data_IF_560050034253
#
_entry.id   IF_560050034253
#
_cell.length_a   1.000
_cell.length_b   1.000
_cell.length_c   1.000
_cell.angle_alpha   90.00
_cell.angle_beta   90.00
_cell.angle_gamma   90.00
#
_symmetry.space_group_name_H-M   'P 1'
#
loop_
_entity.id
_entity.type
_entity.pdbx_description
1 polymer ?
#
# COMPACT_ATOMS: atom_id res chain seq x y z
N UNK A 1 -7.14 -6.18 -6.97
CA UNK A 1 -7.55 -5.39 -8.02
C UNK A 1 -7.16 -3.59 -8.21
N UNK A 2 -7.32 -3.15 -7.21
CA UNK A 2 -6.34 -1.87 -7.24
C UNK A 2 -5.25 -1.95 -7.21
N UNK A 3 -4.55 -2.35 -7.03
CA UNK A 3 -2.81 -2.61 -6.87
C UNK A 3 -2.31 -2.77 -8.77
N UNK A 4 -2.96 -3.69 -9.82
CA UNK A 4 -2.84 -3.98 -10.68
C UNK A 4 -3.08 -2.70 -11.66
N UNK A 5 -4.28 -2.26 -11.02
CA UNK A 5 -5.01 -1.42 -11.94
C UNK A 5 -3.54 0.36 -11.82
N UNK A 6 -3.85 0.62 -10.98
CA UNK A 6 -2.52 1.17 -10.22
C UNK A 6 -1.54 1.21 -10.93
N UNK A 7 -0.59 0.06 -11.20
CA UNK A 7 0.70 -0.13 -11.89
C UNK A 7 0.21 -0.81 -13.71
N UNK A 8 -0.91 -0.32 -14.07
CA UNK A 8 -0.96 -0.32 -15.14
C UNK A 8 -1.13 1.22 -15.54
N UNK A 9 -1.52 2.14 -15.11
CA UNK A 9 -2.53 3.43 -15.11
C UNK A 9 -0.86 4.22 -15.56
N UNK A 10 0.06 3.34 -14.13
CA UNK A 10 1.58 4.09 -13.88
C UNK A 10 2.53 3.79 -15.01
N UNK A 11 2.92 2.39 -15.67
CA UNK A 11 3.29 1.68 -16.52
C UNK A 11 3.11 3.08 -17.80
N UNK A 12 1.95 2.82 -18.20
CA UNK A 12 0.81 3.60 -19.30
C UNK A 12 1.22 4.99 -19.33
N UNK A 13 1.07 5.67 -17.98
CA UNK A 13 1.59 6.69 -17.80
C UNK A 13 3.19 7.40 -18.07
N UNK A 14 4.10 6.41 -17.60
CA UNK A 14 5.51 6.24 -18.10
C UNK A 14 5.67 6.30 -19.78
N UNK A 15 4.92 5.72 -20.32
CA UNK A 15 4.72 5.63 -21.96
C UNK A 15 4.43 6.51 -22.30
N UNK A 16 3.67 7.77 -21.91
CA UNK A 16 3.32 8.49 -22.06
C UNK A 16 3.72 10.19 -22.31
N UNK A 17 4.16 10.37 -20.51
CA UNK A 17 4.34 11.39 -20.43
C UNK A 17 6.42 11.24 -19.56
N UNK A 18 6.44 12.29 -19.10
CA UNK A 18 8.03 12.22 -18.59
C UNK A 18 7.69 11.65 -16.93
N UNK A 19 8.30 10.43 -16.48
CA UNK A 19 8.02 9.60 -15.59
C UNK A 19 8.45 10.80 -13.87
N UNK A 20 9.08 11.59 -13.81
CA UNK A 20 9.06 12.45 -13.08
C UNK A 20 8.08 13.18 -12.51
N UNK A 21 6.95 13.32 -13.30
CA UNK A 21 5.54 13.16 -12.96
C UNK A 21 4.97 12.42 -12.10
N UNK A 22 5.42 11.30 -11.74
CA UNK A 22 4.97 10.61 -10.51
C UNK A 22 4.98 11.12 -9.60
N UNK A 23 3.83 10.76 -8.64
CA UNK A 23 3.96 10.97 -7.38
C UNK A 23 4.14 9.80 -6.07
N UNK A 24 4.13 9.03 -6.34
CA UNK A 24 4.48 7.70 -5.43
C UNK A 24 6.33 7.77 -5.21
N UNK A 25 6.33 7.97 -3.75
CA UNK A 25 7.65 8.74 -3.40
C UNK A 25 8.36 7.16 -3.59
N UNK A 26 7.49 5.95 -3.48
CA UNK A 26 9.15 4.64 -3.53
C UNK A 26 9.24 4.67 -5.07
N UNK A 27 8.74 4.89 -5.88
CA UNK A 27 8.60 4.52 -7.41
C UNK A 27 9.70 5.39 -7.66
N UNK A 28 9.55 7.00 -7.08
CA UNK A 28 10.56 8.02 -7.28
C UNK A 28 12.12 7.84 -7.16
N UNK A 29 12.09 6.89 -5.51
CA UNK A 29 13.37 6.78 -5.15
C UNK A 29 13.73 5.49 -5.50
N UNK A 30 13.65 4.56 -6.13
CA UNK A 30 14.17 3.53 -7.08
C UNK A 30 14.07 4.08 -8.56
N UNK A 31 13.73 4.97 -8.64
CA UNK A 31 14.27 5.76 -10.08
C UNK A 31 15.02 6.25 -10.30
N UNK A 32 16.05 6.65 -8.94
CA UNK A 32 16.93 7.04 -9.40
C UNK A 32 18.25 6.08 -9.47
N UNK A 33 17.84 5.15 -9.27
CA UNK A 33 18.93 4.10 -9.32
C UNK A 33 18.45 2.95 -10.68
N UNK A 34 17.06 3.13 -11.40
CA UNK A 34 16.91 2.08 -12.32
C UNK A 34 15.97 3.18 -13.37
N UNK A 35 15.59 2.47 -14.09
CA UNK A 35 14.34 2.53 -15.07
C UNK A 35 13.22 2.80 -14.81
N UNK A 36 11.73 3.46 -14.68
CA UNK A 36 11.20 3.75 -14.12
C UNK A 36 9.87 2.68 -13.89
N UNK A 37 9.97 1.86 -15.60
CA UNK A 37 8.80 0.67 -15.68
C UNK A 37 9.29 -0.38 -14.57
N UNK A 38 10.76 -0.68 -14.01
CA UNK A 38 11.58 -1.60 -13.30
C UNK A 38 11.20 -1.07 -12.27
N UNK A 39 11.37 0.23 -11.60
CA UNK A 39 11.04 0.86 -10.37
C UNK A 39 9.54 0.54 -10.04
N UNK A 40 8.49 0.75 -10.95
CA UNK A 40 7.61 0.45 -10.86
C UNK A 40 7.31 -0.91 -10.58
N UNK A 41 7.31 -1.94 -11.40
CA UNK A 41 7.22 -3.40 -11.00
C UNK A 41 8.17 -3.53 -9.31
N UNK A 42 9.06 -3.49 -9.01
CA UNK A 42 9.68 -3.75 -7.98
C UNK A 42 8.77 -2.95 -7.31
N UNK A 43 8.18 -1.79 -7.11
CA UNK A 43 7.13 -1.50 -6.16
C UNK A 43 6.00 -2.35 -5.73
N UNK A 44 5.24 -2.11 -6.69
CA UNK A 44 4.44 -3.92 -7.08
C UNK A 44 4.38 -4.73 -6.07
N UNK A 45 5.85 -5.38 -6.23
CA UNK A 45 6.08 -6.96 -5.49
C UNK A 45 6.62 -6.72 -4.16
N UNK A 46 7.02 -5.55 -4.01
CA UNK A 46 7.43 -5.03 -2.20
C UNK A 46 5.73 -4.95 -1.59
N UNK A 47 5.10 -4.59 -2.33
CA UNK A 47 3.95 -3.87 -2.15
C UNK A 47 3.02 -5.29 -1.73
N UNK A 48 3.21 -6.33 -2.59
CA UNK A 48 2.29 -7.31 -2.89
C UNK A 48 2.92 -8.21 -1.92
N UNK A 49 4.47 -8.27 -1.50
CA UNK A 49 5.11 -9.02 -0.23
C UNK A 49 4.41 -9.23 0.61
N UNK A 50 4.28 -7.36 1.10
CA UNK A 50 3.85 -6.76 2.41
C UNK A 50 2.68 -7.14 2.92
N UNK A 51 1.59 -7.12 1.39
CA UNK A 51 0.27 -7.33 1.94
C UNK A 51 -0.23 -8.42 1.93
N UNK A 52 0.40 -9.65 1.48
CA UNK A 52 0.16 -10.92 1.86
C UNK A 52 0.55 -11.32 2.88
N UNK A 53 2.35 -11.05 3.13
CA UNK A 53 2.43 -10.87 4.45
C UNK A 53 2.11 -10.31 5.63
N UNK A 54 1.49 -9.10 5.92
CA UNK A 54 0.57 -8.25 6.48
C UNK A 54 -0.66 -9.06 6.69
N UNK A 55 -1.29 -9.74 5.73
CA UNK A 55 -2.74 -10.96 5.81
C UNK A 55 -2.29 -11.56 6.54
N UNK A 56 -1.25 -12.94 5.73
CA UNK A 56 -0.69 -13.67 7.01
C UNK A 56 -0.49 -13.65 8.29
N UNK A 57 0.53 -12.79 9.30
CA UNK A 57 0.54 -12.26 10.06
C UNK A 57 -0.77 -11.82 11.09
N UNK A 58 -2.16 -11.01 10.32
CA UNK A 58 -2.69 -10.50 10.94
C UNK A 58 -3.64 -11.30 10.88
N UNK A 59 -3.79 -12.42 10.45
CA UNK A 59 -5.11 -13.81 9.97
C UNK A 59 -4.63 -14.68 11.53
N UNK A 60 -2.97 -14.40 11.45
CA UNK A 60 -2.96 -15.60 12.86
C UNK A 60 -2.71 -14.78 14.01
N UNK A 61 -3.03 -13.32 13.91
CA UNK A 61 -3.40 -12.96 15.33
C UNK A 61 -4.71 -12.76 16.34
N UNK A 62 -5.51 -12.71 14.39
CA UNK A 62 -7.25 -12.64 14.85
C UNK A 62 -8.07 -13.98 15.01
N UNK A 63 -7.42 -15.50 14.78
CA UNK A 63 -7.53 -16.71 14.96
C UNK A 63 -7.04 -16.76 16.33
N UNK A 64 -6.19 -15.93 17.16
CA UNK A 64 -5.99 -16.18 18.70
C UNK A 64 -6.84 -15.46 19.38
N UNK A 65 -7.21 -15.53 20.66
CA UNK A 65 -8.01 -14.69 21.72
C UNK A 65 -6.53 -13.74 22.30
N UNK A 66 -7.14 -12.35 22.28
CA UNK A 66 -8.25 -12.00 22.39
C UNK A 66 -8.77 -11.00 20.90
N UNK A 67 -8.27 -11.93 20.14
CA UNK A 67 -9.26 -10.45 18.77
C UNK A 67 -10.16 -11.64 18.04
N UNK A 68 -10.61 -12.50 18.53
CA UNK A 68 -11.62 -13.09 17.89
C UNK A 68 -12.23 -13.17 16.34
N UNK A 69 -11.59 -13.07 15.58
CA UNK A 69 -11.62 -13.10 13.90
C UNK A 69 -12.30 -11.56 13.37
N UNK A 70 -12.65 -10.89 14.18
CA UNK A 70 -13.15 -9.38 13.42
C UNK A 70 -12.19 -8.41 13.87
N UNK A 71 -12.20 -7.50 12.90
CA UNK A 71 -11.44 -6.08 12.82
C UNK A 71 -12.14 -5.10 13.92
N UNK A 72 -13.36 -5.40 14.00
CA UNK A 72 -14.10 -4.42 15.04
C UNK A 72 -13.53 -4.73 16.74
N UNK A 73 -13.04 -6.46 16.98
CA UNK A 73 -13.12 -6.58 17.96
C UNK A 73 -11.53 -6.38 18.22
N UNK A 74 -10.91 -6.03 17.30
CA UNK A 74 -9.18 -5.20 17.37
C UNK A 74 -9.87 -3.85 18.30
N UNK A 75 -10.58 -3.39 17.53
CA UNK A 75 -11.01 -1.97 17.74
C UNK A 75 -11.21 -1.78 19.74
N UNK A 76 -11.96 -2.84 19.79
CA UNK A 76 -13.02 -3.01 21.48
C UNK A 76 -11.71 -3.75 21.67
N UNK A 77 -10.80 -4.46 21.96
CA UNK A 77 -9.62 -4.84 22.72
C UNK A 77 -8.75 -3.45 23.08
N UNK A 78 -8.44 -2.74 21.79
CA UNK A 78 -7.36 -1.62 21.98
C UNK A 78 -8.21 -0.61 22.95
N UNK A 79 -9.34 -0.58 22.31
CA UNK A 79 -9.86 0.37 23.88
C UNK A 79 -10.29 0.06 25.27
N UNK A 80 -9.84 -1.21 25.79
CA UNK A 80 -10.16 -1.66 26.79
C UNK A 80 -9.13 -2.30 27.54
N UNK A 81 -8.16 -2.29 26.68
CA UNK A 81 -6.54 -3.05 27.68
C UNK A 81 -6.13 -2.07 28.17
N UNK A 82 -5.31 -2.52 29.53
CA UNK A 82 -4.95 -1.33 30.23
C UNK A 82 -3.48 -1.22 29.82
N UNK A 83 -3.52 -0.85 28.35
CA UNK A 83 -1.83 -0.70 28.09
C UNK A 83 -1.54 -1.89 27.11
N UNK A 84 -1.19 -1.13 25.97
CA UNK A 84 -0.81 -1.91 24.33
C UNK A 84 0.52 -3.13 24.61
N UNK A 85 0.39 -4.25 24.11
CA UNK A 85 1.16 -5.31 24.38
C UNK A 85 2.24 -5.15 22.78
N UNK A 86 3.13 -5.54 22.92
CA UNK A 86 3.87 -5.93 22.34
C UNK A 86 3.36 -6.24 20.69
N UNK A 87 2.31 -7.49 20.98
CA UNK A 87 1.59 -7.52 19.78
C UNK A 87 0.31 -7.15 19.53
N UNK A 88 -0.17 -6.16 19.99
CA UNK A 88 -0.97 -5.11 19.62
C UNK A 88 -0.07 -3.95 18.78
N UNK A 89 0.93 -3.63 18.90
CA UNK A 89 1.76 -2.53 18.50
C UNK A 89 1.70 -3.14 17.04
N UNK A 90 2.61 -4.30 16.75
CA UNK A 90 2.26 -5.29 15.71
C UNK A 90 1.04 -5.09 14.92
N UNK A 91 0.31 -5.84 14.98
CA UNK A 91 -1.12 -5.65 15.06
C UNK A 91 -1.17 -4.32 14.35
N UNK A 92 -1.53 -2.94 15.00
CA UNK A 92 -1.82 -2.19 14.58
C UNK A 92 -0.88 -1.38 13.56
N UNK A 93 0.47 -1.28 13.73
CA UNK A 93 1.67 -1.29 12.86
C UNK A 93 1.53 -1.45 11.37
N UNK A 94 0.70 -3.18 11.33
CA UNK A 94 0.68 -3.80 10.00
C UNK A 94 -0.89 -3.18 9.30
N UNK A 95 -1.84 -2.64 10.14
CA UNK A 95 -2.92 -1.83 9.67
C UNK A 95 -2.21 -0.77 9.12
N UNK A 96 -1.90 0.30 9.54
CA UNK A 96 -1.28 1.34 9.34
C UNK A 96 -0.53 1.42 8.02
N UNK A 97 0.67 0.40 7.84
CA UNK A 97 1.21 -0.14 6.89
C UNK A 97 0.06 -0.37 5.66
N UNK A 98 -0.53 -1.11 5.84
CA UNK A 98 -1.58 -1.41 5.02
C UNK A 98 -2.33 -0.37 4.19
N UNK A 99 -2.92 0.36 5.55
CA UNK A 99 -3.94 2.06 4.97
C UNK A 99 -2.97 2.80 4.40
N UNK A 100 -1.09 3.13 4.46
CA UNK A 100 -0.61 3.71 3.80
C UNK A 100 0.04 3.51 2.56
N UNK A 101 0.22 2.04 2.41
CA UNK A 101 0.34 1.72 0.83
C UNK A 101 -1.19 1.99 -0.30
N UNK A 102 -2.10 1.76 0.85
CA UNK A 102 -3.39 1.40 -0.22
C UNK A 102 -3.97 3.24 -0.58
N UNK A 103 -2.95 3.68 0.87
CA UNK A 103 -3.69 5.56 0.12
C UNK A 103 -2.58 5.59 -1.51
N UNK A 104 -1.20 5.37 -1.13
CA UNK A 104 -0.29 5.77 -1.98
C UNK A 104 -0.29 5.31 -3.28
N UNK A 105 -0.81 3.74 -3.38
CA UNK A 105 -1.37 3.13 -4.67
C UNK A 105 -2.62 4.32 -5.26
N UNK A 106 -3.91 4.31 -4.48
CA UNK A 106 -4.43 5.23 -4.81
C UNK A 106 -4.01 6.75 -5.42
N UNK A 107 -3.10 7.41 -4.36
CA UNK A 107 -2.98 8.79 -5.04
C UNK A 107 -2.43 8.62 -6.30
N UNK A 108 -1.66 7.74 -6.66
CA UNK A 108 -0.50 7.26 -7.86
C UNK A 108 -1.19 7.04 -9.20
N UNK A 109 -2.58 6.31 -9.01
CA UNK A 109 -3.17 5.90 -9.80
C UNK A 109 -4.21 7.45 -10.33
N UNK A 110 -4.69 8.31 -9.46
CA UNK A 110 -5.31 9.50 -9.53
C UNK A 110 -4.68 10.42 -9.96
N UNK A 111 -3.46 10.45 -9.57
CA UNK A 111 -2.33 11.25 -10.42
C UNK A 111 -2.13 11.36 -12.47
N UNK A 112 -2.44 10.23 -12.51
CA UNK A 112 -2.51 9.59 -13.67
C UNK A 112 -3.28 9.91 -14.62
N UNK A 113 -4.53 9.47 -13.57
CA UNK A 113 -5.77 10.05 -14.77
C UNK A 113 -6.34 11.25 -14.75
N UNK A 114 -5.78 12.13 -13.09
CA UNK A 114 -6.15 13.94 -13.91
C UNK A 114 -5.04 13.96 -15.06
N UNK A 115 -3.48 13.54 -15.00
CA UNK A 115 -2.73 14.46 -16.27
C UNK A 115 -3.09 13.32 -17.53
N UNK A 116 -4.12 12.15 -17.92
CA UNK A 116 -4.29 12.48 -18.61
C UNK A 116 -5.67 13.10 -19.41
N UNK A 117 -6.26 13.30 -18.47
CA UNK A 117 -6.90 14.66 -18.40
C UNK A 117 -7.37 16.06 -19.01
N UNK A 118 -5.67 16.69 -18.23
CA UNK A 118 -5.66 17.82 -18.41
C UNK A 118 -4.41 18.16 -19.61
N UNK A 119 -3.72 17.19 -19.28
CA UNK A 119 -2.51 17.47 -20.51
C UNK A 119 -3.32 16.60 -22.54
N UNK A 120 -4.16 16.07 -22.25
CA UNK A 120 -4.90 15.27 -23.62
C UNK A 120 -3.85 13.82 -23.76
N UNK A 121 -4.87 13.26 -23.43
CA UNK A 121 -3.92 11.40 -24.12
C UNK A 121 -6.02 11.64 -25.20
#
# INVERSE_FOLDING_TARGET
>A
MALFLDYSLTVYGFSKHFAIMEINPFIMFFMRFMQPTIAATLVLHITLVLILGSYWMVRKFFENPPYNRELRDVWRYLMRSNGPKGRDIAVFSLIALYSYFAYSHFMGAWTWIDLFRTVGI
#
